data_IF_708268471032
#
_entry.id   IF_708268471032
#
_cell.length_a   1.000
_cell.length_b   1.000
_cell.length_c   1.000
_cell.angle_alpha   90.00
_cell.angle_beta   90.00
_cell.angle_gamma   90.00
#
_symmetry.space_group_name_H-M   'P 1'
#
loop_
_entity.id
_entity.type
_entity.pdbx_description
1 polymer ?
#
# COMPACT_ATOMS: atom_id res chain seq x y z
N UNK A 1 6.70 -2.14 -11.95
CA UNK A 1 6.01 -1.24 -12.14
C UNK A 1 6.41 0.63 -11.18
N UNK A 2 6.53 0.37 -10.08
CA UNK A 2 6.74 1.00 -8.72
C UNK A 2 7.54 2.27 -9.55
N UNK A 3 8.56 2.20 -10.13
CA UNK A 3 9.54 3.03 -11.26
C UNK A 3 8.83 4.24 -12.24
N UNK A 4 7.61 3.19 -12.64
CA UNK A 4 7.20 4.71 -13.59
C UNK A 4 5.77 5.10 -13.13
N UNK A 5 5.70 4.61 -11.66
CA UNK A 5 4.31 4.92 -11.18
C UNK A 5 4.98 6.41 -10.15
N UNK A 6 6.54 6.07 -10.22
CA UNK A 6 7.39 7.33 -9.41
C UNK A 6 7.53 8.23 -10.20
N UNK A 7 7.71 8.20 -11.58
CA UNK A 7 8.10 8.90 -12.52
C UNK A 7 7.07 9.74 -12.88
N UNK A 8 5.86 9.73 -12.29
CA UNK A 8 4.41 10.24 -12.62
C UNK A 8 4.18 10.02 -14.15
N UNK A 9 4.50 8.70 -14.91
CA UNK A 9 4.02 8.41 -16.15
C UNK A 9 2.29 7.52 -16.12
N UNK A 10 2.40 6.65 -14.69
CA UNK A 10 1.43 6.27 -14.13
C UNK A 10 0.52 7.41 -13.06
N UNK A 11 -0.91 7.47 -13.64
CA UNK A 11 -1.83 8.41 -13.24
C UNK A 11 -2.36 7.76 -11.44
N UNK A 12 -2.14 8.43 -10.74
CA UNK A 12 -2.52 7.73 -9.71
C UNK A 12 -3.91 7.51 -9.12
N UNK A 13 -4.60 8.41 -9.96
CA UNK A 13 -6.22 8.81 -10.00
C UNK A 13 -6.90 7.37 -10.51
N UNK A 14 -6.61 7.58 -12.04
CA UNK A 14 -6.73 6.33 -12.78
C UNK A 14 -5.57 4.85 -12.26
N UNK A 15 -4.82 4.53 -12.05
CA UNK A 15 -4.18 3.25 -11.15
C UNK A 15 -5.56 3.53 -9.98
N UNK A 16 -5.96 3.76 -9.12
CA UNK A 16 -7.09 3.46 -7.88
C UNK A 16 -8.27 2.96 -9.22
N UNK A 17 -9.26 4.24 -9.40
CA UNK A 17 -9.80 3.87 -10.32
C UNK A 17 -9.88 2.65 -11.23
N UNK A 18 -9.17 2.17 -11.78
CA UNK A 18 -9.41 0.66 -12.74
C UNK A 18 -8.81 -0.06 -11.59
N UNK A 19 -8.58 -0.36 -10.57
CA UNK A 19 -8.19 -1.76 -9.71
C UNK A 19 -9.26 -1.49 -7.74
N UNK A 20 -9.15 -0.50 -7.79
CA UNK A 20 -9.90 -0.28 -6.49
C UNK A 20 -10.70 -1.77 -5.67
N UNK A 21 -11.43 -2.32 -6.44
CA UNK A 21 -12.19 -3.62 -6.53
C UNK A 21 -11.37 -4.64 -6.01
N UNK A 22 -9.82 -4.60 -6.72
CA UNK A 22 -9.14 -6.04 -6.37
C UNK A 22 -8.20 -5.84 -5.21
N UNK A 23 -8.12 -4.76 -4.36
CA UNK A 23 -7.63 -4.57 -3.15
C UNK A 23 -9.27 -4.33 -1.96
N UNK A 24 -10.31 -4.71 -2.66
CA UNK A 24 -11.28 -5.02 -1.44
C UNK A 24 -11.76 -3.72 -0.86
N UNK A 25 -11.74 -2.91 -1.72
CA UNK A 25 -12.32 -1.09 -2.12
C UNK A 25 -13.75 -1.05 -2.34
N UNK A 26 -14.64 -0.70 -2.20
CA UNK A 26 -15.60 -0.09 -2.57
C UNK A 26 -15.77 1.24 -2.90
N UNK A 27 -17.03 1.51 -3.70
CA UNK A 27 -17.62 2.89 -4.72
C UNK A 27 -17.45 4.28 -3.09
N UNK A 28 -17.77 3.97 -2.99
CA UNK A 28 -18.19 4.78 -1.35
C UNK A 28 -16.53 5.28 -0.95
N UNK A 29 -15.89 4.38 -0.74
CA UNK A 29 -14.30 4.52 -0.14
C UNK A 29 -13.69 4.87 -1.30
N UNK A 30 -13.91 4.57 -2.82
CA UNK A 30 -13.16 4.89 -3.89
C UNK A 30 -12.94 6.57 -4.35
N UNK A 31 -14.81 7.26 -3.94
CA UNK A 31 -15.02 8.61 -4.11
C UNK A 31 -14.34 8.84 -2.92
N UNK A 32 -14.49 8.44 -1.77
CA UNK A 32 -13.83 9.14 -0.67
C UNK A 32 -12.61 9.63 -0.73
N UNK A 33 -11.34 8.39 -1.47
CA UNK A 33 -10.50 8.60 -1.60
C UNK A 33 -10.06 10.02 -3.11
N UNK A 34 -10.84 9.62 -3.75
CA UNK A 34 -10.58 10.70 -5.08
C UNK A 34 -10.80 11.96 -4.62
N UNK A 35 -11.88 12.32 -3.52
CA UNK A 35 -11.75 13.60 -3.09
C UNK A 35 -10.97 13.90 -2.31
N UNK A 36 -10.63 13.25 -1.56
CA UNK A 36 -9.21 13.66 -0.53
C UNK A 36 -8.34 13.84 -1.55
N UNK A 37 -7.79 13.21 -2.21
CA UNK A 37 -6.55 13.31 -3.41
C UNK A 37 -7.12 14.24 -4.45
N UNK A 38 -8.11 15.24 -4.76
CA UNK A 38 -8.40 16.24 -5.21
C UNK A 38 -8.46 17.88 -4.57
N UNK A 39 -9.15 17.25 -3.01
CA UNK A 39 -8.95 18.66 -2.14
C UNK A 39 -7.55 18.67 -1.41
N UNK A 40 -6.70 17.82 -1.65
CA UNK A 40 -5.23 18.07 -1.51
C UNK A 40 -4.06 18.46 -2.27
N UNK A 41 -5.12 20.17 -2.53
CA UNK A 41 -3.79 20.25 -3.50
C UNK A 41 -2.81 21.20 -2.53
N UNK A 42 -1.74 21.88 -3.03
CA UNK A 42 -0.33 22.21 -2.62
C UNK A 42 -0.89 23.47 -1.45
N UNK A 43 -1.95 24.29 -1.40
CA UNK A 43 -2.24 25.53 -0.28
C UNK A 43 -3.50 24.40 0.69
N UNK A 44 -3.67 23.44 0.01
CA UNK A 44 -5.56 22.94 1.40
C UNK A 44 -4.76 21.96 1.72
N UNK A 45 -4.54 21.26 2.81
CA UNK A 45 -4.07 19.84 3.16
C UNK A 45 -4.76 19.62 3.86
N UNK A 46 -6.05 20.22 4.58
CA UNK A 46 -6.75 19.97 5.47
C UNK A 46 -8.31 19.08 4.96
N UNK A 47 -8.70 18.07 5.60
CA UNK A 47 -9.66 17.71 5.07
C UNK A 47 -10.56 17.00 6.47
N UNK A 48 -11.90 17.53 6.55
CA UNK A 48 -12.71 16.51 7.27
C UNK A 48 -13.76 16.03 6.85
N UNK A 49 -13.98 14.84 7.80
CA UNK A 49 -15.32 14.08 7.26
C UNK A 49 -16.50 14.91 6.84
N UNK A 50 -16.87 15.89 7.46
CA UNK A 50 -17.68 17.42 7.63
C UNK A 50 -17.32 17.54 5.78
N UNK A 51 -16.10 18.07 5.38
CA UNK A 51 -15.46 18.91 4.45
C UNK A 51 -16.10 17.66 3.19
N UNK A 52 -15.69 16.47 2.83
CA UNK A 52 -16.33 15.44 2.17
C UNK A 52 -17.61 15.59 2.33
N UNK A 53 -18.39 15.39 2.96
CA UNK A 53 -19.55 15.13 2.93
C UNK A 53 -20.51 16.27 1.91
N UNK A 54 -19.80 17.52 1.72
CA UNK A 54 -20.48 18.38 1.22
C UNK A 54 -20.22 18.09 -1.10
N UNK A 55 -19.25 17.21 -1.21
CA UNK A 55 -19.43 16.43 -2.37
C UNK A 55 -19.92 15.30 -2.59
N UNK A 56 -20.64 14.70 -1.62
CA UNK A 56 -21.26 13.01 -1.20
C UNK A 56 -22.73 13.36 -1.29
N UNK A 57 -23.26 11.88 -1.40
CA UNK A 57 -24.73 11.98 -1.09
C UNK A 57 -24.84 11.00 0.30
N UNK A 58 -23.59 10.60 0.68
CA UNK A 58 -23.69 10.10 2.18
C UNK A 58 -23.36 10.60 3.33
N UNK A 59 -23.84 10.35 4.41
CA UNK A 59 -23.81 11.42 5.72
C UNK A 59 -22.48 11.44 6.39
N UNK A 60 -22.01 12.43 6.90
CA UNK A 60 -20.38 12.51 7.70
C UNK A 60 -20.43 11.36 8.63
N UNK A 61 -20.92 10.81 9.34
CA UNK A 61 -21.12 9.17 10.24
C UNK A 61 -20.78 8.32 9.43
N UNK A 62 -21.50 8.43 7.69
CA UNK A 62 -21.09 6.72 6.52
C UNK A 62 -19.73 7.43 6.28
N UNK A 63 -19.15 8.44 6.00
CA UNK A 63 -17.91 9.08 5.71
C UNK A 63 -16.78 8.37 7.24
N UNK A 64 -17.34 8.56 8.01
CA UNK A 64 -16.30 7.91 9.18
C UNK A 64 -16.33 6.46 9.16
N UNK A 65 -17.62 6.11 9.23
CA UNK A 65 -17.54 4.67 9.34
C UNK A 65 -16.60 4.15 7.94
N UNK A 66 -16.66 4.39 6.86
CA UNK A 66 -15.97 4.26 5.90
C UNK A 66 -14.11 4.21 5.74
N UNK A 67 -14.11 5.77 6.20
CA UNK A 67 -12.68 6.02 6.59
C UNK A 67 -11.87 4.88 7.95
N UNK A 68 -12.79 4.51 8.84
CA UNK A 68 -12.05 4.05 9.76
C UNK A 68 -12.31 2.25 8.93
N UNK A 69 -12.87 1.82 8.02
CA UNK A 69 -12.34 0.49 7.64
C UNK A 69 -11.65 0.32 6.60
N UNK A 70 -11.29 1.74 6.14
CA UNK A 70 -9.98 1.57 5.13
C UNK A 70 -8.44 1.78 6.13
N UNK A 71 -8.58 2.32 7.35
CA UNK A 71 -7.71 2.27 8.56
C UNK A 71 -7.46 1.27 9.58
N UNK A 72 -8.52 0.54 9.40
CA UNK A 72 -8.81 -1.28 9.99
C UNK A 72 -8.28 -2.52 9.09
N UNK A 73 -8.57 -2.35 8.18
CA UNK A 73 -8.24 -2.95 6.80
C UNK A 73 -6.44 -2.65 6.46
N UNK A 74 -6.24 -1.26 6.94
CA UNK A 74 -5.04 -0.63 6.49
C UNK A 74 -4.79 -0.87 4.91
N UNK A 75 -5.47 -0.32 4.56
CA UNK A 75 -5.65 0.64 3.23
C UNK A 75 -5.13 1.92 3.04
N UNK A 76 -4.85 2.55 4.23
CA UNK A 76 -4.49 3.55 4.68
C UNK A 76 -3.97 3.65 5.62
N UNK A 77 -3.39 5.14 6.11
CA UNK A 77 -2.83 4.83 7.65
C UNK A 77 -2.84 6.60 8.30
N UNK A 78 -3.39 6.51 9.79
CA UNK A 78 -2.63 7.94 9.76
C UNK A 78 -1.05 7.99 11.00
N UNK A 79 -0.44 9.06 10.59
CA UNK A 79 1.02 9.44 10.50
C UNK A 79 0.61 10.95 11.58
N UNK A 80 1.67 10.91 12.42
CA UNK A 80 2.09 12.02 13.35
C UNK A 80 3.16 12.72 12.70
N UNK A 81 3.13 13.94 11.79
CA UNK A 81 4.34 14.56 11.72
C UNK A 81 3.98 15.94 12.38
N UNK A 82 5.00 16.11 13.46
CA UNK A 82 4.99 17.17 14.74
C UNK A 82 3.91 17.08 15.61
N UNK A 83 3.13 18.41 15.15
CA UNK A 83 1.84 18.71 15.80
C UNK A 83 0.61 18.27 14.63
N UNK A 84 0.72 17.70 13.79
CA UNK A 84 -0.26 17.45 12.71
C UNK A 84 -0.86 15.59 12.55
N UNK A 85 -1.46 15.61 12.63
CA UNK A 85 -2.10 14.24 12.19
C UNK A 85 -2.27 13.78 10.52
N UNK A 86 -1.43 13.18 9.70
CA UNK A 86 -1.82 13.27 8.33
C UNK A 86 -2.40 11.45 8.05
N UNK A 87 -3.19 11.73 7.06
CA UNK A 87 -3.44 10.40 6.28
C UNK A 87 -2.26 10.19 5.05
N UNK A 88 -1.97 9.20 5.14
CA UNK A 88 -0.81 8.51 4.43
C UNK A 88 -1.34 7.16 3.58
N UNK A 89 -1.76 7.47 2.58
CA UNK A 89 -1.69 6.74 1.28
C UNK A 89 -1.20 6.04 0.54
N UNK A 90 -0.16 5.89 1.34
CA UNK A 90 0.94 4.79 0.43
C UNK A 90 1.08 3.45 0.50
N UNK A 91 -0.03 3.20 1.50
CA UNK A 91 -0.10 1.50 1.85
C UNK A 91 -1.21 1.15 0.86
N UNK A 92 -1.97 1.91 0.45
CA UNK A 92 -3.12 2.00 -0.61
C UNK A 92 -2.25 1.63 -1.95
N UNK A 93 -1.53 2.11 -2.51
CA UNK A 93 -0.82 2.43 -3.83
C UNK A 93 -0.04 1.19 -3.73
N UNK A 94 1.03 0.70 -2.82
CA UNK A 94 1.51 -0.34 -2.47
C UNK A 94 1.20 -1.20 -2.51
N UNK A 95 -0.17 -1.90 -2.00
CA UNK A 95 -0.98 -2.83 -2.04
C UNK A 95 -1.86 -2.97 -3.68
N UNK A 96 -2.16 -1.90 -4.21
CA UNK A 96 -2.16 -1.91 -5.73
C UNK A 96 -1.17 -2.08 -6.74
N UNK A 97 0.45 -1.57 -6.38
CA UNK A 97 1.43 -2.13 -7.49
C UNK A 97 1.60 -3.51 -7.28
N UNK A 98 1.62 -3.57 -5.85
CA UNK A 98 2.15 -5.37 -5.38
C UNK A 98 1.12 -6.24 -6.82
N UNK A 99 -0.88 -6.52 -5.81
CA UNK A 99 -1.48 -6.88 -6.51
C UNK A 99 -1.43 -7.17 -7.98
N UNK A 100 -0.81 -5.79 -8.94
CA UNK A 100 -0.50 -5.92 -10.34
C UNK A 100 0.63 -6.12 -10.83
N UNK A 101 2.10 -6.35 -10.11
CA UNK A 101 3.08 -7.60 -10.17
C UNK A 101 2.72 -8.92 -9.99
N UNK A 102 2.17 -9.29 -9.10
CA UNK A 102 1.41 -10.44 -9.07
C UNK A 102 0.63 -11.10 -10.15
N UNK A 103 -0.14 -10.20 -10.47
CA UNK A 103 -1.42 -10.67 -11.57
C UNK A 103 -0.53 -11.30 -12.62
N UNK A 104 0.13 -10.59 -12.97
CA UNK A 104 1.12 -11.21 -14.39
C UNK A 104 2.28 -12.31 -13.84
N UNK A 105 1.91 -12.82 -12.73
CA UNK A 105 3.35 -13.71 -11.84
C UNK A 105 2.27 -15.26 -11.70
N UNK A 106 3.71 -16.34 -12.11
CA UNK A 106 3.54 -17.53 -11.84
C UNK A 106 3.36 -17.37 -10.42
N UNK A 107 3.70 -16.65 -8.99
CA UNK A 107 3.89 -16.81 -7.70
C UNK A 107 2.32 -16.31 -7.24
N UNK A 108 1.35 -15.80 -8.21
CA UNK A 108 -0.17 -15.46 -7.74
C UNK A 108 -0.94 -16.52 -6.47
N UNK A 109 -0.86 -17.35 -6.76
CA UNK A 109 -1.26 -18.64 -6.33
C UNK A 109 -0.33 -19.06 -5.17
N UNK A 110 1.07 -18.71 -5.02
CA UNK A 110 1.61 -19.76 -3.93
C UNK A 110 1.46 -18.52 -2.75
N UNK A 111 0.65 -18.84 -1.97
CA UNK A 111 0.20 -18.34 -0.63
C UNK A 111 0.63 -18.49 0.63
N UNK A 112 1.58 -19.79 0.08
CA UNK A 112 2.73 -20.11 1.24
C UNK A 112 3.89 -19.72 1.61
N UNK A 113 4.35 -18.85 0.64
CA UNK A 113 5.58 -18.51 0.08
C UNK A 113 6.98 -19.99 -0.24
N UNK A 114 6.54 -21.05 -0.56
CA UNK A 114 7.29 -22.35 -0.97
C UNK A 114 8.01 -21.87 -1.77
N UNK A 115 7.92 -20.58 -2.78
CA UNK A 115 9.19 -20.58 -3.29
C UNK A 115 10.49 -20.05 -2.73
N UNK A 116 10.51 -19.46 -1.85
CA UNK A 116 11.35 -18.66 -0.53
C UNK A 116 11.99 -20.32 -0.13
N UNK A 117 11.15 -20.94 0.46
CA UNK A 117 11.39 -22.48 1.20
C UNK A 117 12.27 -23.49 0.01
N UNK A 118 11.91 -23.20 -1.13
CA UNK A 118 12.32 -24.17 -1.76
C UNK A 118 13.68 -23.89 -3.07
N UNK A 119 13.91 -22.60 -2.85
CA UNK A 119 15.02 -21.47 -2.97
C UNK A 119 15.84 -21.60 -1.95
N UNK A 120 15.48 -21.21 -0.68
CA UNK A 120 16.86 -21.56 0.34
C UNK A 120 16.91 -22.89 1.61
N UNK A 121 15.80 -23.64 0.24
CA UNK A 121 15.99 -24.97 1.50
C UNK A 121 15.71 -24.92 2.66
N UNK A 122 15.08 -24.03 3.03
CA UNK A 122 14.56 -23.56 4.54
C UNK A 122 13.20 -24.15 4.65
N UNK A 123 12.47 -24.42 5.73
CA UNK A 123 10.85 -23.98 6.22
C UNK A 123 10.75 -23.06 6.86
N UNK A 124 10.00 -22.21 6.48
CA UNK A 124 9.61 -20.85 6.76
C UNK A 124 8.82 -21.01 8.16
N UNK A 125 9.07 -20.44 9.58
CA UNK A 125 8.38 -20.40 10.48
C UNK A 125 7.41 -19.11 10.40
N UNK A 126 6.31 -18.79 11.69
CA UNK A 126 5.31 -18.13 11.59
C UNK A 126 5.53 -16.83 11.63
N UNK A 127 6.85 -16.53 12.29
CA UNK A 127 7.26 -15.27 12.33
C UNK A 127 7.89 -14.39 11.17
N UNK A 128 8.70 -15.62 10.67
CA UNK A 128 9.30 -15.44 8.94
C UNK A 128 8.31 -14.97 8.20
N UNK A 129 7.02 -15.66 7.68
CA UNK A 129 6.13 -15.36 7.29
C UNK A 129 4.96 -14.69 7.50
N UNK A 130 5.14 -13.53 8.93
CA UNK A 130 4.76 -12.45 8.94
C UNK A 130 5.42 -11.17 8.51
N UNK A 131 6.97 -11.47 8.76
CA UNK A 131 8.27 -10.47 8.19
C UNK A 131 8.02 -10.56 7.21
N UNK A 132 7.56 -11.78 5.93
CA UNK A 132 7.48 -11.22 4.46
C UNK A 132 6.50 -10.61 4.20
N UNK A 133 5.17 -10.79 4.82
CA UNK A 133 4.06 -9.95 4.55
C UNK A 133 3.90 -8.51 5.04
N UNK A 134 4.64 -8.31 6.25
CA UNK A 134 5.16 -6.83 6.27
C UNK A 134 6.19 -6.23 5.00
N UNK A 135 6.65 -7.11 4.90
CA UNK A 135 7.51 -6.27 3.72
C UNK A 135 6.89 -6.38 1.84
N UNK A 136 5.52 -6.76 2.18
CA UNK A 136 4.78 -7.01 0.92
C UNK A 136 3.75 -5.71 1.48
N UNK A 137 3.54 -5.22 2.25
CA UNK A 137 2.67 -4.41 2.49
C UNK A 137 3.72 -2.97 2.51
N UNK A 138 5.01 -2.94 2.22
CA UNK A 138 5.91 -2.19 1.84
C UNK A 138 5.78 -1.80 0.80
N UNK A 139 4.93 -2.84 -0.41
CA UNK A 139 4.81 -3.00 -2.04
C UNK A 139 6.40 -3.34 -2.05
N UNK A 140 7.05 -4.48 -1.17
CA UNK A 140 7.88 -6.01 -2.11
C UNK A 140 7.13 -6.80 -2.62
N UNK A 141 6.26 -7.16 -3.91
CA UNK A 141 5.94 -8.03 -4.46
C UNK A 141 6.49 -9.37 -4.46
N UNK A 142 5.92 -10.55 -4.25
CA UNK A 142 6.52 -11.99 -4.59
C UNK A 142 7.80 -11.74 -6.00
N UNK A 143 7.18 -11.47 -6.76
CA UNK A 143 7.95 -11.52 -8.02
C UNK A 143 9.51 -10.79 -7.61
N UNK A 144 9.57 -9.63 -6.95
CA UNK A 144 10.47 -8.52 -6.40
C UNK A 144 11.60 -9.38 -5.53
N UNK A 145 10.74 -10.53 -4.70
CA UNK A 145 11.37 -10.88 -3.79
C UNK A 145 12.37 -12.26 -4.12
N UNK A 146 11.76 -12.77 -5.15
CA UNK A 146 12.34 -13.88 -5.96
C UNK A 146 13.40 -13.13 -7.05
N UNK A 147 13.54 -12.14 -7.56
CA UNK A 147 14.87 -11.25 -8.04
C UNK A 147 15.60 -11.05 -7.13
N UNK A 148 15.26 -10.34 -5.66
CA UNK A 148 15.80 -10.21 -5.15
C UNK A 148 16.89 -11.08 -4.52
N UNK A 149 16.31 -12.77 -4.20
CA UNK A 149 17.49 -13.54 -3.99
C UNK A 149 18.48 -14.07 -5.01
N UNK A 150 17.79 -14.34 -6.48
CA UNK A 150 18.42 -14.56 -7.63
C UNK A 150 19.94 -13.58 -7.71
N UNK A 151 19.15 -12.52 -8.04
CA UNK A 151 20.21 -11.15 -8.18
C UNK A 151 21.60 -11.01 -7.21
N UNK A 152 21.48 -11.56 -5.42
CA UNK A 152 21.86 -11.29 -4.83
C UNK A 152 22.16 -12.77 -4.59
N UNK A 153 21.82 -13.92 -4.97
CA UNK A 153 22.82 -15.31 -4.97
C UNK A 153 22.39 -15.80 -3.17
N UNK A 154 21.24 -15.15 -2.41
CA UNK A 154 20.67 -15.22 -1.33
C UNK A 154 20.48 -17.21 -1.20
N UNK A 155 21.37 -17.62 0.22
CA UNK A 155 21.42 -18.43 0.23
C UNK A 155 20.79 -19.29 1.50
N UNK A 156 20.40 -18.02 2.43
CA UNK A 156 20.18 -18.07 4.01
C UNK A 156 18.65 -17.24 4.21
N UNK A 157 17.60 -17.17 5.27
CA UNK A 157 16.90 -16.14 5.52
C UNK A 157 16.73 -14.67 6.13
N UNK A 158 17.83 -14.90 6.75
CA UNK A 158 18.78 -13.53 7.41
C UNK A 158 19.28 -12.62 6.47
N UNK A 159 20.18 -12.94 5.51
CA UNK A 159 20.50 -12.12 3.83
C UNK A 159 19.49 -11.97 3.09
N UNK A 160 18.66 -12.56 3.69
CA UNK A 160 17.26 -12.16 2.27
C UNK A 160 16.42 -10.92 3.43
N UNK A 161 16.15 -11.50 4.61
CA UNK A 161 15.31 -10.17 5.41
C UNK A 161 16.47 -8.90 5.49
N UNK A 162 17.73 -8.86 5.82
CA UNK A 162 18.99 -7.72 5.01
C UNK A 162 18.67 -7.29 4.16
N UNK A 163 18.91 -8.03 2.46
CA UNK A 163 18.48 -7.31 1.54
C UNK A 163 16.81 -6.79 1.36
N UNK A 164 16.11 -7.21 1.77
CA UNK A 164 14.09 -6.77 1.98
C UNK A 164 14.02 -5.91 2.71
N UNK A 165 14.92 -5.23 4.38
CA UNK A 165 15.08 -4.45 4.66
C UNK A 165 16.10 -3.27 4.38
N UNK A 166 16.88 -3.34 3.27
CA UNK A 166 17.46 -2.24 2.48
C UNK A 166 16.50 -1.52 1.29
N UNK A 167 16.02 -2.85 0.67
CA UNK A 167 14.69 -2.45 -0.29
C UNK A 167 13.96 -1.78 0.22
N UNK A 168 12.94 -2.07 1.21
CA UNK A 168 12.21 -1.35 1.71
C UNK A 168 12.47 0.11 1.87
N UNK A 169 13.46 0.44 2.54
CA UNK A 169 13.84 1.97 2.70
C UNK A 169 13.74 2.69 1.18
N UNK A 170 14.24 1.90 0.30
CA UNK A 170 14.43 2.60 -0.90
C UNK A 170 12.50 2.51 -1.83
N UNK A 171 11.88 1.37 -1.67
CA UNK A 171 10.87 1.47 -2.06
C UNK A 171 9.66 2.06 -1.38
N UNK A 172 9.54 2.59 0.07
CA UNK A 172 8.33 3.52 0.09
C UNK A 172 8.69 4.88 -0.36
N UNK A 173 7.90 4.88 -1.39
CA UNK A 173 7.20 5.73 -2.40
C UNK A 173 6.76 6.56 -1.59
N UNK A 174 7.41 7.73 -0.59
CA UNK A 174 6.35 8.96 -0.62
C UNK A 174 4.84 9.29 -0.63
N UNK A 175 4.30 8.60 -1.09
CA UNK A 175 3.06 8.31 -2.28
C UNK A 175 1.76 10.20 -2.48
N UNK A 176 1.37 9.89 -0.85
CA UNK A 176 0.95 11.09 -0.85
C UNK A 176 0.47 11.08 0.73
N UNK A 177 0.56 12.45 1.48
CA UNK A 177 0.31 12.69 2.77
C UNK A 177 -0.53 13.56 2.97
N UNK A 178 -1.65 14.03 3.65
CA UNK A 178 -2.88 14.75 3.83
C UNK A 178 -2.98 15.13 5.10
N UNK A 179 -3.04 16.62 5.79
CA UNK A 179 -3.30 16.78 7.15
C UNK A 179 -5.07 16.00 7.32
N UNK A 180 -5.16 14.81 8.22
CA UNK A 180 -5.92 14.67 8.58
C UNK A 180 -6.39 15.45 9.97
N UNK A 181 -7.83 16.09 10.29
CA UNK A 181 -8.59 16.99 11.75
C UNK A 181 -9.81 16.14 11.79
N UNK A 182 -9.59 16.43 13.36
CA UNK A 182 -10.78 15.75 14.01
C UNK A 182 -11.93 17.09 13.62
N UNK A 183 -13.24 16.87 13.46
CA UNK A 183 -14.19 17.63 13.85
C UNK A 183 -14.55 17.53 15.29
#
# INVERSE_FOLDING_TARGET
MFELFKSGLISKKALLILNYSKININENQLAILLIIMELSNEDQKNFTPSEIAQHMMISKEEIEHEISELLKNRIIKLEQKGKKTILDLTPLFNRLLVDLEEEHSKLKTDNTYNFIEKILNYKLNKQEIDKIEDYIELGISKPKIMSVINDNKINNIDELFKKLEEQSKKTSVKITMYNWLND
#
